data_IF_689284289039
#
_entry.id   IF_689284289039
#
_cell.length_a   1.000
_cell.length_b   1.000
_cell.length_c   1.000
_cell.angle_alpha   90.00
_cell.angle_beta   90.00
_cell.angle_gamma   90.00
#
_symmetry.space_group_name_H-M   'P 1'
#
loop_
_entity.id
_entity.type
_entity.pdbx_description
1 polymer ?
#
# COMPACT_ATOMS: atom_id res chain seq x y z
N UNK A 1 11.35 -4.68 -52.33
CA UNK A 1 11.38 -5.01 -50.88
C UNK A 1 11.62 -4.22 -50.37
N UNK A 2 10.55 -3.99 -49.15
CA UNK A 2 9.69 -2.73 -48.96
C UNK A 2 10.14 -3.08 -47.07
N UNK A 3 11.07 -2.47 -46.77
CA UNK A 3 11.44 -2.17 -45.68
C UNK A 3 10.30 -1.47 -44.89
N UNK A 4 9.57 -2.21 -44.38
CA UNK A 4 8.64 -1.58 -42.69
C UNK A 4 9.79 -0.62 -41.62
N UNK A 5 9.49 0.04 -41.70
CA UNK A 5 9.94 1.14 -40.54
C UNK A 5 9.15 0.93 -38.96
N UNK A 6 9.63 -0.24 -38.23
CA UNK A 6 8.71 -0.43 -36.79
C UNK A 6 9.04 1.22 -35.92
N UNK A 7 7.68 1.86 -36.30
CA UNK A 7 7.90 3.08 -35.28
C UNK A 7 7.86 2.46 -34.00
N UNK A 8 8.57 2.03 -33.01
CA UNK A 8 9.29 1.99 -31.53
C UNK A 8 8.25 3.26 -30.99
N UNK A 9 7.43 2.71 -30.32
CA UNK A 9 6.16 3.85 -29.69
C UNK A 9 7.38 3.44 -28.31
N UNK A 10 8.12 4.92 -28.14
CA UNK A 10 8.48 4.94 -26.39
C UNK A 10 7.08 4.93 -25.61
N UNK A 11 6.73 4.75 -24.62
CA UNK A 11 5.85 4.65 -23.60
C UNK A 11 6.71 5.27 -22.96
N UNK A 12 6.36 6.70 -21.92
CA UNK A 12 6.76 7.18 -21.80
C UNK A 12 7.04 7.13 -20.09
N UNK A 13 7.86 6.96 -19.57
CA UNK A 13 8.83 6.68 -18.64
C UNK A 13 8.28 8.17 -17.70
N UNK A 14 7.10 8.25 -17.09
CA UNK A 14 6.54 8.92 -16.41
C UNK A 14 8.02 9.42 -15.04
N UNK A 15 8.46 10.36 -14.79
CA UNK A 15 9.19 10.33 -13.68
C UNK A 15 9.25 10.11 -12.17
N UNK A 16 9.25 9.35 -11.42
CA UNK A 16 9.28 8.49 -9.97
C UNK A 16 8.43 9.85 -9.43
N UNK A 17 8.38 10.69 -9.07
CA UNK A 17 7.68 12.17 -9.13
C UNK A 17 5.86 12.07 -9.56
N UNK A 18 5.56 11.62 -10.77
CA UNK A 18 4.64 11.92 -11.40
C UNK A 18 4.05 10.60 -10.85
N UNK A 19 4.44 9.36 -10.93
CA UNK A 19 4.35 8.22 -10.60
C UNK A 19 3.61 7.98 -9.17
N UNK A 20 4.05 8.63 -8.25
CA UNK A 20 3.33 8.61 -6.64
C UNK A 20 2.95 9.56 -6.93
N UNK A 21 2.44 10.80 -7.59
CA UNK A 21 1.12 11.82 -7.77
C UNK A 21 0.32 10.72 -8.49
N UNK A 22 0.10 10.08 -9.46
CA UNK A 22 -0.99 9.68 -9.61
C UNK A 22 -1.27 8.71 -8.97
N UNK A 23 -0.50 8.11 -8.29
CA UNK A 23 -1.01 7.06 -6.96
C UNK A 23 -1.65 7.47 -5.84
N UNK A 24 -1.46 8.31 -5.49
CA UNK A 24 -2.35 9.58 -4.34
C UNK A 24 -3.53 10.24 -5.39
N UNK A 25 -3.82 10.70 -6.50
CA UNK A 25 -4.37 10.97 -7.33
C UNK A 25 -5.67 9.94 -7.27
N UNK A 26 -4.77 8.32 -7.78
CA UNK A 26 -6.13 7.77 -8.14
C UNK A 26 -6.76 7.06 -6.93
N UNK A 27 -6.12 7.22 -5.77
CA UNK A 27 -6.34 7.15 -4.32
C UNK A 27 -7.87 7.87 -3.73
N UNK A 28 -7.35 8.82 -4.76
CA UNK A 28 -8.63 9.96 -4.47
C UNK A 28 -9.70 10.15 -5.60
N UNK A 29 -10.06 9.49 -6.64
CA UNK A 29 -10.16 9.04 -7.73
C UNK A 29 -11.58 7.65 -7.71
N UNK A 30 -10.74 6.35 -7.19
CA UNK A 30 -11.20 4.69 -6.84
C UNK A 30 -12.75 5.44 -6.06
N UNK A 31 -12.75 6.01 -4.66
CA UNK A 31 -14.14 6.14 -4.00
C UNK A 31 -15.05 6.36 -4.36
N UNK A 32 -14.45 7.80 -5.45
CA UNK A 32 -15.73 8.53 -6.31
C UNK A 32 -17.07 6.86 -6.90
N UNK A 33 -16.08 5.92 -8.06
CA UNK A 33 -16.43 4.96 -8.47
C UNK A 33 -17.39 4.01 -7.40
N UNK A 34 -17.42 4.24 -6.37
CA UNK A 34 -17.82 2.98 -4.67
C UNK A 34 -19.23 3.85 -4.58
N UNK A 35 -19.57 4.83 -5.04
CA UNK A 35 -20.50 5.24 -4.74
C UNK A 35 -21.82 4.81 -4.20
N UNK A 36 -21.38 3.69 -3.13
CA UNK A 36 -22.60 3.41 -2.84
C UNK A 36 -24.15 3.95 -1.99
N UNK A 37 -24.89 4.07 -3.19
CA UNK A 37 -26.47 4.45 -2.36
C UNK A 37 -27.13 5.02 -1.24
N UNK A 38 -27.38 5.89 -0.36
CA UNK A 38 -27.14 6.56 1.10
C UNK A 38 -28.33 5.27 1.11
N UNK A 39 -27.39 4.59 1.93
CA UNK A 39 -28.68 3.41 2.94
C UNK A 39 -28.59 3.90 4.04
N UNK A 40 -30.42 4.25 4.47
CA UNK A 40 -30.71 5.27 5.35
C UNK A 40 -29.75 4.87 7.04
N UNK A 41 -29.65 6.02 7.55
CA UNK A 41 -29.61 6.44 8.79
C UNK A 41 -30.47 5.46 9.47
N UNK A 42 -29.95 4.76 10.29
CA UNK A 42 -30.62 3.97 11.41
C UNK A 42 -29.87 4.97 12.30
N UNK A 43 -30.30 5.94 13.09
CA UNK A 43 -30.16 6.20 14.70
C UNK A 43 -29.24 5.47 15.19
N UNK A 44 -27.96 5.46 14.99
CA UNK A 44 -27.01 5.18 16.31
C UNK A 44 -26.96 5.63 17.59
N UNK A 45 -27.84 5.45 19.21
CA UNK A 45 -27.05 6.56 20.13
C UNK A 45 -26.09 5.39 20.87
N UNK A 46 -25.30 6.52 20.74
CA UNK A 46 -23.71 5.71 21.65
C UNK A 46 -24.16 5.77 23.36
N UNK A 47 -24.62 4.35 23.75
CA UNK A 47 -24.58 4.39 25.37
C UNK A 47 -23.17 5.18 26.09
N UNK A 48 -22.98 5.61 26.68
CA UNK A 48 -22.04 6.85 27.55
C UNK A 48 -21.97 5.23 28.68
N UNK A 49 -21.09 4.22 29.03
CA UNK A 49 -20.92 3.99 30.08
C UNK A 49 -19.35 3.93 30.58
N UNK A 50 -18.89 4.48 31.89
CA UNK A 50 -17.30 5.05 32.26
C UNK A 50 -17.24 3.75 33.42
N UNK A 51 -15.83 2.81 32.60
CA UNK A 51 -15.53 2.90 34.28
C UNK A 51 -13.78 2.17 33.84
N UNK A 52 -12.69 2.40 34.10
CA UNK A 52 -11.18 2.05 33.86
C UNK A 52 -10.56 1.53 34.61
N UNK A 53 -10.14 0.53 34.75
CA UNK A 53 -9.24 -0.58 35.50
C UNK A 53 -7.78 0.33 35.16
N UNK A 54 -7.26 0.42 36.07
CA UNK A 54 -5.30 0.53 36.68
C UNK A 54 -4.76 -0.89 36.55
N UNK A 55 -4.08 -1.15 35.30
CA UNK A 55 -3.08 -2.36 35.91
C UNK A 55 -1.71 -2.05 36.21
N UNK A 56 -1.60 -2.67 36.93
CA UNK A 56 0.19 -2.87 37.55
C UNK A 56 1.51 -3.84 36.49
N UNK A 57 1.85 -3.33 35.86
CA UNK A 57 2.63 -4.43 35.62
C UNK A 57 3.97 -4.62 35.95
N UNK A 58 4.20 -5.56 36.77
CA UNK A 58 5.61 -6.24 37.01
C UNK A 58 6.48 -6.67 36.24
N UNK A 59 7.69 -6.53 35.93
CA UNK A 59 8.88 -7.59 35.33
C UNK A 59 9.32 -8.66 36.13
N UNK A 60 10.39 -9.24 35.04
CA UNK A 60 10.66 -10.63 35.03
C UNK A 60 11.34 -11.53 36.20
N UNK A 61 11.03 -12.57 36.53
CA UNK A 61 12.34 -12.98 37.10
C UNK A 61 13.48 -13.88 35.97
N UNK A 62 14.92 -13.57 36.34
CA UNK A 62 15.65 -14.06 35.57
C UNK A 62 16.15 -16.02 36.53
N UNK A 63 16.40 -16.96 35.80
CA UNK A 63 16.68 -18.12 35.86
C UNK A 63 18.00 -18.39 35.23
N UNK A 64 18.77 -18.35 35.79
CA UNK A 64 20.20 -19.40 35.61
C UNK A 64 20.30 -20.60 35.26
N UNK A 65 21.05 -21.40 34.48
CA UNK A 65 20.95 -23.18 34.26
C UNK A 65 21.66 -23.28 33.58
N UNK A 66 23.46 -23.32 34.31
CA UNK A 66 24.41 -24.61 33.86
C UNK A 66 24.73 -25.20 32.64
N UNK A 67 25.68 -25.56 32.60
CA UNK A 67 26.59 -26.08 31.40
C UNK A 67 27.03 -27.43 31.44
N UNK A 68 27.38 -27.80 29.92
CA UNK A 68 28.02 -29.09 30.07
C UNK A 68 29.41 -28.94 28.57
N UNK A 69 30.30 -29.13 28.71
CA UNK A 69 31.35 -29.07 27.90
C UNK A 69 31.26 -30.10 26.88
N UNK A 70 31.23 -30.34 25.60
CA UNK A 70 32.03 -30.90 24.68
C UNK A 70 33.02 -30.54 23.84
N UNK A 71 34.17 -31.09 23.62
CA UNK A 71 35.22 -30.42 22.73
C UNK A 71 34.98 -31.34 21.33
N UNK A 72 34.61 -30.72 20.93
CA UNK A 72 34.57 -30.85 18.82
C UNK A 72 35.68 -30.08 18.10
N UNK A 73 36.74 -30.92 17.18
CA UNK A 73 37.39 -29.52 16.47
C UNK A 73 36.92 -29.09 15.50
N UNK A 74 37.41 -27.83 15.58
CA UNK A 74 37.19 -26.41 14.83
C UNK A 74 37.53 -26.70 13.90
N UNK A 75 36.53 -26.94 12.43
CA UNK A 75 37.07 -26.62 11.23
C UNK A 75 36.94 -25.22 11.23
N UNK A 76 37.60 -24.32 10.24
CA UNK A 76 37.16 -22.67 9.97
C UNK A 76 35.82 -22.62 9.25
N UNK A 77 34.71 -22.85 10.74
CA UNK A 77 33.38 -22.29 9.93
C UNK A 77 33.52 -20.82 9.28
N UNK A 78 33.84 -20.25 8.47
CA UNK A 78 33.33 -18.86 7.64
C UNK A 78 32.11 -18.61 8.37
N UNK A 79 32.13 -18.12 9.46
CA UNK A 79 30.61 -17.36 9.85
C UNK A 79 31.13 -15.79 9.99
N UNK A 80 30.80 -15.67 8.52
CA UNK A 80 30.67 -14.42 7.59
C UNK A 80 29.06 -14.29 8.47
N UNK A 81 29.28 -13.22 9.94
CA UNK A 81 27.88 -12.38 10.43
C UNK A 81 27.73 -11.44 8.85
N UNK A 82 26.90 -11.86 7.86
CA UNK A 82 26.48 -11.14 7.05
C UNK A 82 24.87 -10.34 8.02
N UNK A 83 24.96 -9.46 8.31
CA UNK A 83 23.69 -9.36 9.11
C UNK A 83 22.83 -9.14 7.98
N UNK A 84 21.20 -9.40 8.72
CA UNK A 84 20.25 -10.35 7.48
C UNK A 84 20.33 -9.05 6.71
N UNK A 85 20.38 -9.38 5.36
CA UNK A 85 20.03 -7.70 4.49
C UNK A 85 18.76 -7.63 4.51
N UNK A 86 18.28 -5.89 5.04
CA UNK A 86 16.95 -5.78 5.17
C UNK A 86 16.48 -6.27 3.81
N UNK A 87 15.15 -5.85 3.98
CA UNK A 87 14.32 -6.66 2.40
C UNK A 87 13.86 -5.41 1.97
N UNK A 88 13.67 -4.41 0.94
CA UNK A 88 12.97 -3.20 0.76
C UNK A 88 11.30 -3.63 0.77
N UNK A 89 10.63 -2.21 1.21
CA UNK A 89 8.94 -2.59 0.87
C UNK A 89 8.69 -2.89 -0.22
N UNK A 90 7.39 -3.00 -0.89
CA UNK A 90 7.08 -3.24 -1.55
C UNK A 90 7.53 -2.13 -3.05
N UNK A 91 7.14 -1.10 -2.64
CA UNK A 91 6.61 0.14 -3.30
C UNK A 91 8.31 0.49 -3.08
N UNK A 92 9.29 0.58 -2.35
CA UNK A 92 10.81 0.57 -3.02
C UNK A 92 11.32 -0.18 -3.85
N UNK A 93 11.19 -1.23 -4.04
CA UNK A 93 11.60 -2.27 -4.85
C UNK A 93 10.78 -1.84 -6.13
N UNK A 94 9.79 -1.74 -6.02
CA UNK A 94 9.11 -1.33 -7.60
C UNK A 94 9.77 -0.34 -8.39
N UNK A 95 9.25 0.91 -8.02
CA UNK A 95 9.51 2.06 -7.98
C UNK A 95 11.51 2.76 -7.76
N UNK A 96 11.82 1.85 -7.43
CA UNK A 96 13.76 2.21 -7.03
C UNK A 96 14.43 1.09 -7.55
N UNK A 97 14.15 0.23 -6.71
CA UNK A 97 15.26 -1.24 -7.18
C UNK A 97 14.75 -1.45 -8.70
N UNK A 98 13.45 -1.86 -9.68
CA UNK A 98 13.50 -2.10 -10.59
C UNK A 98 13.52 -1.03 -11.89
N UNK A 99 12.96 0.25 -10.61
CA UNK A 99 13.50 1.68 -12.33
C UNK A 99 15.31 2.09 -12.37
N UNK A 100 16.10 1.67 -11.20
CA UNK A 100 17.43 1.77 -11.43
C UNK A 100 17.94 1.03 -12.81
N UNK A 101 16.91 0.01 -13.39
CA UNK A 101 17.36 -0.89 -14.44
C UNK A 101 16.91 -0.49 -15.63
N UNK A 102 16.15 0.99 -15.50
CA UNK A 102 15.38 1.15 -16.56
C UNK A 102 16.17 0.56 -17.76
N UNK A 103 17.66 1.08 -18.54
CA UNK A 103 17.97 0.70 -19.79
C UNK A 103 18.40 -0.63 -19.99
N UNK A 104 17.48 -1.56 -19.12
CA UNK A 104 17.87 -2.90 -19.39
C UNK A 104 16.28 -3.29 -19.99
N UNK A 105 15.28 -2.99 -19.25
CA UNK A 105 13.80 -2.96 -19.60
C UNK A 105 13.75 -3.38 -20.88
N UNK A 106 12.55 -4.52 -21.14
CA UNK A 106 12.10 -4.69 -22.40
C UNK A 106 13.53 -5.19 -23.54
N UNK A 107 14.38 -5.63 -22.90
CA UNK A 107 15.91 -6.43 -23.54
C UNK A 107 16.09 -7.58 -22.53
N UNK A 108 15.35 -8.63 -22.47
CA UNK A 108 15.90 -9.90 -22.37
C UNK A 108 16.93 -10.53 -22.60
N UNK A 109 17.87 -10.83 -21.88
CA UNK A 109 18.82 -12.15 -21.99
C UNK A 109 18.67 -12.42 -23.02
N UNK A 110 17.81 -13.11 -23.18
CA UNK A 110 17.44 -14.56 -24.29
C UNK A 110 16.12 -13.99 -24.90
N UNK A 111 16.41 -14.15 -26.17
CA UNK A 111 14.62 -13.50 -27.09
C UNK A 111 13.22 -14.38 -26.72
N UNK A 112 13.68 -15.62 -25.93
CA UNK A 112 13.13 -16.69 -25.70
C UNK A 112 12.37 -16.25 -24.30
N UNK A 113 12.97 -15.35 -23.08
CA UNK A 113 12.61 -15.15 -21.97
C UNK A 113 10.97 -14.84 -21.86
N UNK A 114 10.49 -15.76 -21.15
CA UNK A 114 8.75 -15.57 -20.81
C UNK A 114 8.75 -14.95 -19.49
N UNK A 115 7.94 -14.40 -19.35
CA UNK A 115 7.17 -14.01 -18.07
C UNK A 115 6.81 -15.17 -17.06
N UNK A 116 7.28 -15.35 -16.13
CA UNK A 116 7.27 -16.64 -15.34
C UNK A 116 5.85 -16.84 -14.22
N UNK A 117 4.91 -15.50 -15.09
CA UNK A 117 3.50 -15.49 -14.28
C UNK A 117 2.12 -15.49 -15.22
N UNK A 118 2.47 -14.98 -16.29
CA UNK A 118 1.62 -15.27 -17.74
C UNK A 118 2.25 -16.48 -18.57
N UNK A 119 3.51 -16.25 -18.52
CA UNK A 119 3.93 -17.49 -19.73
C UNK A 119 3.85 -16.73 -20.69
N UNK A 120 4.03 -15.16 -21.02
CA UNK A 120 4.08 -14.80 -22.41
C UNK A 120 5.72 -13.96 -22.59
N UNK A 121 5.85 -14.11 -23.66
CA UNK A 121 7.15 -13.26 -24.40
C UNK A 121 6.89 -11.71 -23.90
N UNK A 122 8.07 -11.19 -23.66
CA UNK A 122 8.47 -9.73 -23.22
C UNK A 122 8.49 -8.46 -24.37
N UNK A 123 8.36 -8.79 -25.36
CA UNK A 123 8.56 -7.82 -26.68
C UNK A 123 7.48 -7.71 -27.48
N UNK A 124 6.87 -8.89 -27.35
CA UNK A 124 5.28 -8.85 -28.11
C UNK A 124 4.51 -9.50 -28.05
N UNK A 125 3.29 -8.63 -27.54
CA UNK A 125 2.26 -8.94 -28.12
C UNK A 125 1.23 -7.47 -28.47
N UNK A 126 1.45 -7.61 -29.99
CA UNK A 126 -0.08 -7.35 -30.41
C UNK A 126 -1.40 -7.48 -29.92
N UNK A 127 -2.25 -6.53 -28.76
CA UNK A 127 -3.15 -7.01 -28.81
C UNK A 127 -3.82 -7.65 -29.35
N UNK A 128 -3.81 -8.85 -29.73
CA UNK A 128 -4.96 -9.80 -30.44
C UNK A 128 -5.83 -10.05 -29.09
N UNK A 129 -7.00 -9.01 -29.56
CA UNK A 129 -8.64 -8.92 -28.89
C UNK A 129 -8.95 -10.07 -28.90
N UNK A 130 -8.93 -10.78 -27.86
CA UNK A 130 -9.34 -12.27 -27.63
C UNK A 130 -10.42 -12.22 -27.64
N UNK A 131 -11.14 -12.28 -28.32
CA UNK A 131 -12.99 -12.44 -28.80
C UNK A 131 -13.35 -13.46 -28.35
N UNK A 132 -13.55 -13.68 -26.88
CA UNK A 132 -14.12 -14.11 -25.70
C UNK A 132 -14.24 -15.80 -25.42
N UNK A 133 -12.77 -16.26 -25.92
CA UNK A 133 -13.04 -17.48 -24.93
C UNK A 133 -11.54 -17.93 -24.32
N UNK A 134 -11.91 -17.75 -22.76
CA UNK A 134 -11.71 -19.19 -22.03
C UNK A 134 -10.40 -19.59 -21.83
N UNK A 135 -9.51 -18.45 -21.45
CA UNK A 135 -8.18 -18.90 -20.61
C UNK A 135 -8.33 -18.76 -19.03
N UNK A 136 -8.03 -20.00 -18.66
CA UNK A 136 -8.60 -19.60 -17.27
C UNK A 136 -7.56 -19.21 -16.08
N UNK A 137 -6.61 -17.99 -16.20
CA UNK A 137 -6.30 -17.11 -15.08
C UNK A 137 -6.41 -15.41 -15.85
N UNK A 138 -7.52 -15.07 -14.77
CA UNK A 138 -7.28 -13.84 -15.35
C UNK A 138 -6.24 -12.84 -14.75
N UNK A 139 -5.43 -12.93 -15.72
CA UNK A 139 -4.30 -12.46 -15.53
C UNK A 139 -4.44 -10.96 -16.83
N UNK A 140 -4.55 -9.85 -16.22
CA UNK A 140 -5.08 -8.73 -16.65
C UNK A 140 -4.31 -8.85 -18.66
N UNK A 141 -4.60 -8.19 -19.43
CA UNK A 141 -3.84 -8.46 -20.87
C UNK A 141 -2.82 -7.22 -21.02
N UNK A 142 -1.62 -7.84 -21.41
CA UNK A 142 -0.58 -7.59 -20.52
C UNK A 142 0.34 -6.59 -21.94
N UNK A 143 -0.21 -5.80 -21.73
CA UNK A 143 0.52 -4.12 -22.44
C UNK A 143 1.52 -3.89 -21.39
N UNK A 144 2.62 -4.40 -20.66
CA UNK A 144 3.31 -3.47 -20.13
C UNK A 144 4.84 -3.91 -19.86
N UNK A 145 5.61 -2.89 -19.47
CA UNK A 145 7.51 -2.75 -19.13
C UNK A 145 7.86 -4.58 -18.65
N UNK A 146 8.22 -5.39 -19.70
CA UNK A 146 9.15 -6.36 -19.18
C UNK A 146 10.41 -5.81 -18.41
N UNK A 147 10.62 -6.24 -16.87
CA UNK A 147 11.45 -6.29 -16.14
C UNK A 147 12.16 -7.25 -15.39
N UNK A 148 13.54 -7.41 -15.54
CA UNK A 148 14.37 -8.28 -14.49
C UNK A 148 14.20 -8.18 -13.00
N UNK A 149 13.88 -8.96 -12.52
CA UNK A 149 13.65 -8.88 -10.95
C UNK A 149 15.43 -8.90 -10.45
N UNK A 150 15.49 -8.16 -9.51
CA UNK A 150 16.86 -8.04 -8.34
C UNK A 150 16.64 -9.18 -7.79
N UNK A 151 17.55 -9.88 -6.61
CA UNK A 151 18.39 -10.16 -7.48
C UNK A 151 19.21 -11.22 -8.31
N UNK A 152 17.92 -11.84 -8.80
CA UNK A 152 17.92 -13.19 -9.55
C UNK A 152 18.18 -12.77 -10.58
N UNK A 153 17.42 -12.29 -11.34
CA UNK A 153 17.61 -11.71 -12.80
C UNK A 153 16.63 -12.22 -13.55
N UNK A 154 15.30 -12.82 -12.81
CA UNK A 154 14.08 -13.68 -14.01
C UNK A 154 13.53 -12.55 -14.20
N UNK A 155 12.40 -12.79 -15.57
CA UNK A 155 11.97 -11.58 -16.29
C UNK A 155 10.56 -11.99 -15.39
N UNK A 156 9.60 -10.99 -15.37
CA UNK A 156 8.17 -10.60 -15.13
C UNK A 156 7.67 -9.16 -16.29
N UNK A 157 6.77 -8.92 -16.24
CA UNK A 157 6.21 -8.22 -16.89
C UNK A 157 5.70 -7.85 -15.06
N UNK A 158 6.01 -6.06 -15.83
CA UNK A 158 5.58 -5.44 -14.39
C UNK A 158 3.96 -5.36 -14.13
N UNK A 159 2.82 -5.31 -14.49
CA UNK A 159 1.96 -5.30 -14.22
C UNK A 159 1.50 -6.99 -13.54
N UNK A 160 2.25 -8.12 -14.38
CA UNK A 160 1.82 -9.22 -13.42
C UNK A 160 2.60 -9.45 -12.09
N UNK A 161 3.67 -8.62 -11.39
CA UNK A 161 4.19 -8.62 -10.81
C UNK A 161 3.25 -7.84 -9.66
N UNK A 162 2.91 -6.93 -10.08
CA UNK A 162 1.54 -6.10 -8.93
C UNK A 162 0.10 -6.55 -9.17
N UNK A 163 0.24 -7.73 -9.99
CA UNK A 163 -0.93 -8.79 -9.94
C UNK A 163 -0.43 -9.41 -8.94
N UNK A 164 0.17 -10.21 -9.01
CA UNK A 164 0.69 -11.28 -8.18
C UNK A 164 0.58 -10.92 -6.68
N UNK A 165 1.34 -9.83 -6.10
CA UNK A 165 1.58 -8.96 -5.16
C UNK A 165 -0.58 -8.39 -4.95
N UNK A 166 -1.01 -8.54 -5.15
CA UNK A 166 -2.40 -8.49 -4.89
C UNK A 166 -3.12 -9.75 -4.53
N UNK A 167 -2.75 -9.96 -4.74
CA UNK A 167 -3.48 -12.15 -4.57
C UNK A 167 -3.14 -13.08 -3.34
N UNK A 168 -3.83 -14.13 -2.88
CA UNK A 168 -3.74 -13.74 -1.45
C UNK A 168 -3.26 -15.62 -1.94
N UNK A 169 -1.75 -15.63 -2.01
CA UNK A 169 -0.39 -15.99 -2.12
C UNK A 169 0.91 -15.45 -0.84
N UNK A 170 0.67 -16.71 -0.20
CA UNK A 170 2.48 -17.03 0.99
C UNK A 170 3.59 -16.40 0.15
N UNK A 171 3.71 -16.79 -1.35
CA UNK A 171 4.93 -16.44 -2.31
C UNK A 171 4.68 -15.32 -2.63
N UNK A 172 3.40 -14.24 -2.28
CA UNK A 172 3.14 -13.08 -3.28
C UNK A 172 4.67 -12.03 -3.20
N UNK A 173 5.39 -12.31 -2.17
CA UNK A 173 6.89 -11.36 -2.22
C UNK A 173 8.38 -12.12 -2.30
N UNK A 174 8.11 -13.31 -2.84
CA UNK A 174 8.97 -14.05 -3.41
C UNK A 174 9.00 -14.30 -5.35
N UNK A 175 10.18 -14.20 -5.33
CA UNK A 175 10.32 -14.85 -7.17
C UNK A 175 9.62 -15.65 -7.15
N UNK A 176 8.70 -16.15 -8.58
CA UNK A 176 7.71 -16.89 -8.82
C UNK A 176 9.22 -18.71 -9.48
N UNK A 177 10.43 -18.19 -9.49
CA UNK A 177 11.29 -19.04 -10.06
C UNK A 177 12.15 -19.88 -9.03
N UNK A 178 12.43 -18.63 -8.44
CA UNK A 178 13.63 -19.11 -7.60
C UNK A 178 13.27 -19.02 -6.26
N UNK A 179 12.08 -18.80 -5.76
CA UNK A 179 11.87 -18.36 -4.77
C UNK A 179 12.64 -17.15 -3.35
N UNK A 180 13.53 -16.24 -4.04
CA UNK A 180 14.43 -15.57 -3.12
C UNK A 180 13.49 -14.46 -3.05
N UNK A 181 13.01 -14.21 -1.64
CA UNK A 181 12.69 -12.63 -1.27
C UNK A 181 13.15 -11.50 -1.99
N UNK A 182 12.29 -10.63 -2.62
CA UNK A 182 12.16 -9.63 -3.07
C UNK A 182 12.10 -8.42 -2.58
N UNK A 183 10.93 -8.35 -1.95
CA UNK A 183 10.47 -7.21 -0.90
C UNK A 183 9.86 -7.26 0.53
N UNK A 184 9.36 -6.75 1.08
CA UNK A 184 8.81 -7.01 2.41
C UNK A 184 7.41 -6.24 1.70
N UNK A 185 5.67 -7.23 2.11
CA UNK A 185 4.33 -7.07 1.52
C UNK A 185 3.79 -6.24 2.61
N UNK A 186 3.41 -5.48 2.13
CA UNK A 186 2.17 -4.51 3.36
C UNK A 186 1.21 -4.00 2.71
N UNK A 187 -0.06 -4.24 2.54
CA UNK A 187 -1.50 -4.05 2.55
C UNK A 187 -1.04 -2.58 1.95
N UNK A 188 -0.68 -1.80 2.45
CA UNK A 188 -0.96 -0.50 2.20
C UNK A 188 -0.18 -0.04 0.79
N UNK A 189 0.86 -0.57 0.89
CA UNK A 189 2.13 -0.57 -0.34
C UNK A 189 1.31 -1.46 -2.03
N UNK A 190 0.99 -2.42 -1.34
CA UNK A 190 0.10 -3.35 -2.63
C UNK A 190 -1.42 -2.37 -3.37
N UNK A 191 -1.88 -1.90 -2.25
CA UNK A 191 -3.13 -0.86 -2.20
C UNK A 191 -2.46 0.01 -3.46
N UNK A 192 -1.17 0.54 -3.30
CA UNK A 192 -0.81 1.77 -3.66
C UNK A 192 -0.94 1.25 -4.85
N UNK A 193 -0.14 0.52 -5.27
CA UNK A 193 0.33 -0.26 -6.48
C UNK A 193 -0.61 -0.54 -7.47
N UNK A 194 -1.75 -1.25 -6.97
CA UNK A 194 -2.55 -1.80 -7.61
C UNK A 194 -3.64 -0.82 -8.08
N UNK A 195 -4.16 0.75 -6.88
CA UNK A 195 -4.83 1.76 -7.76
C UNK A 195 -4.15 2.52 -9.11
N UNK A 196 -2.91 2.35 -8.59
CA UNK A 196 -1.85 2.97 -10.09
C UNK A 196 -1.69 2.61 -10.98
N UNK A 197 -2.03 0.68 -11.31
CA UNK A 197 -2.47 -0.24 -12.14
C UNK A 197 -3.49 -0.07 -12.70
N UNK A 198 -4.62 -0.18 -12.07
CA UNK A 198 -5.84 -0.81 -12.34
C UNK A 198 -5.73 -2.02 -12.04
N UNK A 199 -4.78 -2.72 -10.99
CA UNK A 199 -5.37 -3.98 -10.97
C UNK A 199 -6.27 -4.02 -9.69
N UNK A 200 -7.34 -5.13 -9.94
CA UNK A 200 -8.37 -5.67 -8.68
C UNK A 200 -7.43 -6.43 -7.79
N UNK A 201 -7.77 -5.71 -6.64
CA UNK A 201 -7.22 -6.66 -5.47
C UNK A 201 -8.41 -7.85 -5.49
N UNK A 202 -7.29 -8.99 -4.72
CA UNK A 202 -8.12 -10.32 -4.20
C UNK A 202 -9.15 -9.78 -2.92
N UNK A 203 -10.32 -10.12 -2.97
CA UNK A 203 -10.85 -10.22 -2.12
C UNK A 203 -11.29 -11.56 -1.40
N UNK A 204 -10.60 -11.78 0.19
CA UNK A 204 -11.02 -13.04 0.74
C UNK A 204 -12.13 -12.99 1.60
N UNK A 205 -13.14 -14.15 1.49
CA UNK A 205 -14.62 -14.23 2.16
C UNK A 205 -13.73 -14.86 3.27
N UNK A 206 -13.85 -14.30 4.85
CA UNK A 206 -13.34 -15.45 5.74
C UNK A 206 -14.65 -15.78 6.22
N UNK A 207 -14.96 -17.23 6.31
CA UNK A 207 -16.39 -17.78 7.20
C UNK A 207 -15.44 -18.34 8.25
N UNK A 208 -15.98 -17.74 9.31
CA UNK A 208 -15.94 -18.30 10.77
C UNK A 208 -17.11 -19.47 10.88
N UNK A 209 -16.08 -20.78 10.48
CA UNK A 209 -17.18 -21.83 11.46
C UNK A 209 -17.61 -22.14 12.57
N UNK A 210 -18.00 -21.12 13.39
CA UNK A 210 -18.09 -21.43 15.00
C UNK A 210 -19.61 -21.27 15.35
N UNK A 211 -20.10 -20.17 14.37
CA UNK A 211 -21.27 -20.20 14.99
C UNK A 211 -22.44 -19.73 14.42
N UNK A 212 -23.84 -19.90 14.84
CA UNK A 212 -24.96 -20.57 13.96
C UNK A 212 -25.28 -19.37 12.73
N UNK A 213 -24.43 -18.69 12.63
CA UNK A 213 -24.93 -17.32 11.90
C UNK A 213 -23.63 -17.23 11.12
N UNK A 214 -22.79 -18.08 10.10
CA UNK A 214 -21.80 -17.19 9.51
C UNK A 214 -22.35 -16.21 9.00
N UNK A 215 -21.83 -15.10 9.79
CA UNK A 215 -21.36 -13.45 8.93
C UNK A 215 -19.90 -14.12 8.11
N UNK A 216 -20.27 -13.74 6.85
CA UNK A 216 -18.72 -13.80 5.86
C UNK A 216 -18.62 -12.49 5.68
N UNK A 217 -17.08 -12.38 6.70
CA UNK A 217 -16.19 -10.95 6.60
C UNK A 217 -15.20 -10.88 5.20
N UNK A 218 -15.12 -9.94 4.57
CA UNK A 218 -14.51 -10.32 3.08
C UNK A 218 -13.37 -8.87 3.76
N UNK A 219 -12.55 -8.99 2.66
CA UNK A 219 -11.36 -7.90 2.67
C UNK A 219 -11.60 -6.60 2.60
N UNK A 220 -13.14 -6.30 1.39
CA UNK A 220 -13.81 -5.36 1.02
C UNK A 220 -14.38 -4.67 1.83
N UNK A 221 -15.32 -5.39 2.43
CA UNK A 221 -16.09 -5.02 4.12
C UNK A 221 -14.92 -4.70 4.89
N UNK A 222 -13.80 -5.08 5.15
CA UNK A 222 -13.35 -4.59 6.64
C UNK A 222 -12.39 -3.43 6.22
N UNK A 223 -12.21 -3.32 4.63
CA UNK A 223 -11.34 -2.20 4.11
C UNK A 223 -12.32 -0.83 4.01
N UNK A 224 -13.91 -1.17 3.72
CA UNK A 224 -14.47 -0.24 3.65
C UNK A 224 -14.97 0.35 4.96
N UNK A 225 -14.93 -0.75 6.09
CA UNK A 225 -15.65 -0.01 7.54
C UNK A 225 -14.75 0.85 7.97
N UNK A 226 -13.11 0.65 8.17
CA UNK A 226 -12.34 1.52 7.91
C UNK A 226 -12.15 2.51 7.58
N UNK A 227 -12.69 2.82 6.37
CA UNK A 227 -12.42 4.17 5.59
C UNK A 227 -13.41 5.08 6.76
N UNK A 228 -14.86 4.08 7.14
CA UNK A 228 -16.16 4.84 7.60
C UNK A 228 -15.61 5.30 8.71
N UNK A 229 -14.98 4.33 9.47
CA UNK A 229 -14.42 4.67 10.81
C UNK A 229 -13.38 6.14 10.48
N UNK A 230 -12.62 6.27 9.41
CA UNK A 230 -11.63 7.45 9.16
C UNK A 230 -12.56 8.79 9.01
N UNK A 231 -13.60 8.86 8.19
CA UNK A 231 -14.58 9.34 7.77
C UNK A 231 -14.95 10.49 9.07
N UNK A 232 -15.83 9.17 10.08
CA UNK A 232 -16.10 9.53 11.48
C UNK A 232 -15.19 9.84 12.45
N UNK A 233 -14.31 9.55 12.33
CA UNK A 233 -12.93 10.66 13.09
C UNK A 233 -12.69 11.83 12.86
N UNK A 234 -12.57 11.96 11.73
CA UNK A 234 -12.47 13.16 10.71
C UNK A 234 -13.75 14.53 10.98
N UNK A 235 -14.50 14.00 11.03
CA UNK A 235 -16.07 14.66 11.03
C UNK A 235 -16.00 15.17 12.73
N UNK A 236 -15.86 14.00 13.59
CA UNK A 236 -16.16 14.48 15.20
C UNK A 236 -14.72 15.12 15.32
N UNK A 237 -13.39 15.31 14.98
CA UNK A 237 -12.16 16.01 15.27
C UNK A 237 -12.35 17.68 15.06
N UNK A 238 -13.16 17.54 13.89
CA UNK A 238 -13.11 18.58 12.68
C UNK A 238 -14.25 19.56 13.82
N UNK A 239 -15.40 18.83 13.74
CA UNK A 239 -16.09 19.75 14.54
C UNK A 239 -15.94 20.33 16.67
N UNK A 240 -15.00 19.24 16.94
CA UNK A 240 -14.43 19.67 18.07
C UNK A 240 -13.25 20.37 17.99
N UNK A 241 -12.23 21.12 16.84
CA UNK A 241 -11.54 21.55 16.74
C UNK A 241 -11.99 23.43 15.79
N UNK A 242 -13.59 22.94 15.96
CA UNK A 242 -14.09 24.60 15.38
C UNK A 242 -14.92 25.12 16.60
N UNK A 243 -14.69 24.19 17.61
CA UNK A 243 -15.08 24.82 19.04
C UNK A 243 -13.96 25.48 20.01
N UNK A 244 -12.69 25.40 19.46
CA UNK A 244 -11.49 25.97 20.22
C UNK A 244 -11.36 27.13 19.26
N UNK A 245 -10.88 28.51 19.95
CA UNK A 245 -10.08 29.19 19.56
C UNK A 245 -9.18 29.07 18.49
N UNK A 246 -9.49 30.35 17.09
CA UNK A 246 -8.66 30.01 16.43
C UNK A 246 -7.19 30.51 16.24
N UNK A 247 -6.21 29.80 15.52
CA UNK A 247 -4.64 30.28 16.00
C UNK A 247 -4.48 31.15 14.56
N UNK A 248 -5.75 31.20 13.46
CA UNK A 248 -5.15 32.15 12.49
C UNK A 248 -6.46 33.36 12.23
N UNK A 249 -5.83 34.44 11.78
CA UNK A 249 -6.17 35.12 11.19
C UNK A 249 -7.59 36.03 10.59
N UNK A 250 -7.79 34.53 9.94
CA UNK A 250 -8.93 34.64 9.18
C UNK A 250 -10.17 33.24 9.62
N UNK A 251 -10.00 33.18 11.26
CA UNK A 251 -10.95 32.32 12.13
C UNK A 251 -10.83 31.12 11.37
N UNK A 252 -10.04 30.28 10.99
CA UNK A 252 -9.18 29.58 10.03
C UNK A 252 -9.79 27.75 11.76
N UNK A 253 -10.09 26.76 11.23
CA UNK A 253 -9.41 25.78 12.20
C UNK A 253 -8.19 25.13 11.82
N UNK A 254 -7.46 24.80 12.97
CA UNK A 254 -6.50 23.80 13.07
C UNK A 254 -6.45 22.50 12.16
N UNK A 255 -6.42 22.69 11.19
CA UNK A 255 -6.80 21.37 10.05
C UNK A 255 -5.71 20.36 10.30
N UNK A 256 -3.87 20.84 10.79
CA UNK A 256 -2.92 20.10 10.77
C UNK A 256 -3.29 19.48 12.41
N UNK A 257 -3.60 19.64 13.37
CA UNK A 257 -4.28 19.30 14.53
C UNK A 257 -5.49 18.28 14.28
N UNK A 258 -6.51 18.56 13.34
CA UNK A 258 -7.17 17.86 12.91
C UNK A 258 -6.73 16.45 12.52
N UNK A 259 -5.87 16.67 11.93
CA UNK A 259 -4.93 15.34 11.04
C UNK A 259 -4.41 14.36 12.65
N UNK A 260 -3.53 14.99 13.21
CA UNK A 260 -2.90 14.53 13.99
C UNK A 260 -3.87 13.67 15.58
N UNK A 261 -4.66 14.61 15.78
CA UNK A 261 -6.32 13.92 16.41
C UNK A 261 -6.46 12.78 15.74
N UNK A 262 -6.88 12.89 14.77
CA UNK A 262 -7.31 11.76 14.29
C UNK A 262 -6.15 10.17 14.06
N UNK A 263 -5.27 10.45 13.94
CA UNK A 263 -4.56 9.75 13.74
C UNK A 263 -3.89 9.29 15.18
N UNK A 264 -4.10 10.10 16.38
CA UNK A 264 -3.42 9.36 17.54
C UNK A 264 -5.32 8.18 17.86
N UNK A 265 -6.31 8.99 17.83
CA UNK A 265 -7.60 8.33 17.73
C UNK A 265 -7.78 6.53 16.76
N UNK A 266 -7.10 6.48 15.69
CA UNK A 266 -6.59 5.40 15.36
C UNK A 266 -5.96 4.40 15.80
N UNK A 267 -4.23 5.39 15.94
CA UNK A 267 -3.48 4.31 16.77
C UNK A 267 -4.21 4.15 18.30
N UNK A 268 -4.68 4.86 19.18
CA UNK A 268 -5.50 4.09 20.52
C UNK A 268 -6.44 3.30 19.71
N UNK A 269 -7.37 3.05 18.62
CA UNK A 269 -8.09 2.18 18.80
C UNK A 269 -7.35 0.57 17.42
N UNK A 270 -6.12 0.88 17.63
CA UNK A 270 -5.03 -0.29 17.12
C UNK A 270 -5.50 -0.56 15.80
N UNK A 271 -5.81 0.38 14.93
CA UNK A 271 -6.03 0.92 13.15
C UNK A 271 -4.61 1.28 12.60
N UNK A 272 -4.54 0.55 11.51
CA UNK A 272 -5.89 -0.42 10.42
C UNK A 272 -5.34 -1.47 10.91
N UNK A 273 -6.71 -2.46 11.17
CA UNK A 273 -7.07 -4.11 11.03
C UNK A 273 -7.34 -3.96 9.57
N UNK A 274 -7.95 -3.63 8.53
CA UNK A 274 -7.82 -4.45 7.48
C UNK A 274 -6.76 -4.32 6.71
N UNK A 275 -6.89 -5.68 6.12
CA UNK A 275 -5.36 -5.88 5.38
C UNK A 275 -5.18 -5.53 3.92
N UNK A 276 -5.54 -4.45 3.60
CA UNK A 276 -5.43 -3.37 2.46
C UNK A 276 -4.35 -2.25 3.10
N UNK A 277 -4.91 -1.91 4.64
CA UNK A 277 -4.36 -0.70 4.90
C UNK A 277 -2.95 -0.88 6.02
N UNK A 278 -3.00 -2.35 6.33
CA UNK A 278 -1.64 -2.67 7.16
C UNK A 278 -0.63 -2.11 6.46
N UNK A 279 0.46 -1.61 7.96
CA UNK A 279 1.75 -1.73 7.47
C UNK A 279 2.53 -2.23 8.51
N UNK A 280 3.76 -2.13 8.40
CA UNK A 280 4.62 -2.25 9.58
C UNK A 280 6.23 -1.56 8.85
N UNK A 281 6.55 -1.13 7.83
CA UNK A 281 7.38 -0.47 7.71
C UNK A 281 7.26 1.08 7.97
N UNK A 282 8.34 1.63 8.01
CA UNK A 282 8.45 3.54 8.28
C UNK A 282 7.94 3.86 6.88
N UNK A 283 8.04 3.24 5.64
CA UNK A 283 7.23 3.99 4.26
C UNK A 283 5.91 3.84 4.20
N UNK A 284 4.94 2.75 4.94
CA UNK A 284 3.81 1.83 5.01
C UNK A 284 3.26 3.08 6.02
N UNK A 285 3.84 3.40 7.07
CA UNK A 285 3.39 4.35 8.13
C UNK A 285 3.44 5.60 7.51
N UNK A 286 4.04 5.97 7.00
CA UNK A 286 4.21 7.28 6.00
C UNK A 286 2.95 7.75 5.32
N UNK A 287 2.92 5.87 4.18
CA UNK A 287 1.63 5.96 3.05
C UNK A 287 0.14 6.15 3.79
N UNK A 288 -0.04 5.65 5.34
CA UNK A 288 -1.42 5.30 5.81
C UNK A 288 -1.78 6.90 6.11
N UNK A 289 -0.74 7.78 6.92
CA UNK A 289 -0.66 9.09 7.21
C UNK A 289 -0.95 9.74 5.68
N UNK A 290 -0.81 9.36 4.70
CA UNK A 290 -1.08 10.26 3.24
C UNK A 290 -2.65 9.87 2.89
N UNK A 291 -2.65 8.40 3.23
CA UNK A 291 -4.20 8.29 2.85
C UNK A 291 -5.20 9.06 4.08
N UNK A 292 -4.89 8.99 5.17
CA UNK A 292 -5.93 9.76 5.78
C UNK A 292 -5.90 11.57 5.33
N UNK A 293 -4.43 11.98 5.34
CA UNK A 293 -4.54 13.02 4.81
C UNK A 293 -5.23 13.44 3.70
N UNK A 294 -5.36 12.44 2.58
CA UNK A 294 -6.69 12.26 1.13
C UNK A 294 -8.06 12.60 1.65
N UNK A 295 -8.21 11.28 2.51
CA UNK A 295 -9.73 11.75 3.25
C UNK A 295 -9.91 12.77 3.94
N UNK A 296 -8.74 13.80 4.79
CA UNK A 296 -9.41 14.43 5.22
C UNK A 296 -9.74 15.88 3.90
N UNK A 297 -9.01 16.07 3.11
CA UNK A 297 -8.97 17.14 2.07
C UNK A 297 -10.07 16.60 1.38
N UNK A 298 -10.24 15.80 0.93
CA UNK A 298 -12.25 15.33 0.54
C UNK A 298 -13.04 16.11 1.12
N UNK A 299 -13.49 15.15 2.57
CA UNK A 299 -14.14 15.28 3.31
C UNK A 299 -14.67 17.03 3.46
N UNK A 300 -13.24 17.72 3.69
CA UNK A 300 -13.55 19.12 3.49
C UNK A 300 -13.69 20.08 2.02
N UNK A 301 -13.32 19.19 1.17
CA UNK A 301 -13.40 20.17 -0.13
C UNK A 301 -14.71 19.27 -0.42
N UNK A 302 -15.56 18.59 0.08
CA UNK A 302 -17.34 17.95 -0.44
C UNK A 302 -18.35 18.71 0.71
N UNK A 303 -17.29 18.81 1.61
CA UNK A 303 -19.01 19.33 2.78
C UNK A 303 -18.37 20.51 3.41
N UNK A 304 -16.94 21.68 3.26
CA UNK A 304 -16.78 22.84 3.97
C UNK A 304 -16.30 23.66 2.68
N UNK A 305 -16.26 23.47 1.46
CA UNK A 305 -15.69 24.31 0.56
C UNK A 305 -15.60 25.88 0.90
N UNK A 306 -15.77 26.53 1.90
CA UNK A 306 -15.42 27.86 2.52
C UNK A 306 -14.18 27.46 2.95
N UNK A 307 -13.53 26.73 3.79
CA UNK A 307 -12.09 26.50 3.90
C UNK A 307 -11.13 26.46 3.08
N UNK A 308 -11.50 26.40 1.43
CA UNK A 308 -10.01 25.84 0.64
C UNK A 308 -9.59 27.57 0.38
N UNK A 309 -8.79 27.81 0.54
CA UNK A 309 -7.86 29.21 0.55
C UNK A 309 -7.53 30.47 1.85
N UNK A 310 -8.00 29.54 2.96
CA UNK A 310 -8.28 29.66 4.60
C UNK A 310 -6.82 29.62 5.00
N UNK A 311 -5.95 30.19 5.53
CA UNK A 311 -4.71 29.95 6.28
C UNK A 311 -4.15 29.00 6.75
N UNK A 312 -5.90 27.85 7.30
CA UNK A 312 -5.43 26.52 8.07
C UNK A 312 -5.72 25.76 6.93
N UNK A 313 -6.15 26.00 5.57
CA UNK A 313 -5.62 25.30 4.67
C UNK A 313 -4.52 24.78 3.91
N UNK A 314 -4.09 26.13 3.73
CA UNK A 314 -2.82 26.38 3.44
C UNK A 314 -1.28 25.96 4.12
N UNK A 315 -1.83 25.42 5.61
CA UNK A 315 -0.95 24.93 6.12
C UNK A 315 -1.07 23.77 6.06
N UNK A 316 -2.29 23.13 6.12
CA UNK A 316 -2.90 21.97 5.76
C UNK A 316 -2.22 20.97 4.46
N UNK A 317 -2.08 22.28 3.22
CA UNK A 317 -1.11 21.44 2.14
C UNK A 317 -0.18 21.63 2.12
N UNK A 318 0.39 22.31 2.90
CA UNK A 318 1.90 21.90 2.78
C UNK A 318 2.65 21.08 3.69
N UNK A 319 1.60 20.81 4.93
CA UNK A 319 1.72 19.97 5.90
C UNK A 319 2.39 18.43 4.96
N UNK A 320 0.66 18.15 3.92
CA UNK A 320 0.95 17.34 3.18
C UNK A 320 1.57 16.98 1.97
N UNK A 321 2.18 18.16 1.76
CA UNK A 321 3.40 18.23 0.63
C UNK A 321 5.25 17.98 1.32
N UNK A 322 5.00 18.37 2.55
CA UNK A 322 5.95 17.99 3.54
C UNK A 322 6.09 16.07 3.89
N UNK A 323 4.80 15.89 4.02
CA UNK A 323 4.75 14.24 4.27
C UNK A 323 5.05 13.71 2.69
N UNK A 324 4.79 14.20 2.08
CA UNK A 324 4.78 13.20 0.51
C UNK A 324 6.20 13.38 0.05
N UNK A 325 7.09 14.47 0.35
CA UNK A 325 8.38 14.66 0.05
C UNK A 325 9.31 13.16 1.22
N UNK A 326 8.96 13.17 2.74
CA UNK A 326 8.99 12.10 3.29
C UNK A 326 8.76 10.68 2.75
N UNK A 327 7.45 10.40 2.09
CA UNK A 327 7.68 9.48 1.50
C UNK A 327 8.15 9.26 0.19
N UNK A 328 8.73 10.37 -0.46
CA UNK A 328 9.58 10.13 -1.51
C UNK A 328 11.17 9.57 -1.70
N UNK A 329 11.74 10.30 -0.21
CA UNK A 329 12.86 10.49 0.30
C UNK A 329 13.12 8.77 1.13
N UNK A 330 12.06 8.20 1.28
CA UNK A 330 11.45 6.49 2.39
C UNK A 330 12.22 5.53 0.50
N UNK A 331 11.73 6.03 -0.61
CA UNK A 331 11.43 5.39 -1.51
C UNK A 331 12.61 5.10 -2.06
N UNK A 332 13.52 6.40 -1.93
CA UNK A 332 14.94 6.54 -2.86
C UNK A 332 15.79 5.65 -1.82
N UNK A 333 15.88 5.65 -0.48
CA UNK A 333 17.11 4.99 0.11
C UNK A 333 17.44 3.17 -0.51
N UNK A 334 18.66 3.69 -0.33
CA UNK A 334 19.84 2.05 -1.33
C UNK A 334 19.97 1.07 -0.49
#
# INVERSE_FOLDING_TARGET
>A
MSTSQAEFYTVPTLPPEAIADAALVFLSDHEKAGAYPPGSREDFQPSRSSAAPSIEVTAPFETDGDASNVLVPLLPTATADATPREVPSLLRFVDNTLMQSAPIHNRPRHAHDICSICFRQGVEQKIVSDNGRGSSMNVPAVTSTFLPLWPCGHWVHYRCLIWRATRTNAEKDKCPVCNIQLYQWEGITALTLATRTRIDMEDIVKVKSADLTPLAHSDEVEFATECATIDSLIHANFFAELANPSQFTDDSPNLIQVFYNVIDALERMEKPAARWLRYFTPLGRLLYGMFVAIKLQRYLVASHAKIQGTEGWVEFEEGAKTLQGKILDEVRKA
#
